data_IF_525679063911
#
_entry.id   IF_525679063911
#
_cell.length_a   1.000
_cell.length_b   1.000
_cell.length_c   1.000
_cell.angle_alpha   90.00
_cell.angle_beta   90.00
_cell.angle_gamma   90.00
#
_symmetry.space_group_name_H-M   'P 1'
#
loop_
_entity.id
_entity.type
_entity.pdbx_description
1 polymer ?
#
# COMPACT_ATOMS: atom_id res chain seq x y z
N UNK A 1 -17.77 8.18 -65.37
CA UNK A 1 -18.05 7.62 -64.30
C UNK A 1 -18.29 8.62 -63.19
N UNK A 2 -20.06 8.26 -62.76
CA UNK A 2 -20.38 9.41 -61.70
C UNK A 2 -18.92 9.01 -60.70
N UNK A 3 -19.46 9.88 -59.20
CA UNK A 3 -18.42 9.65 -58.06
C UNK A 3 -19.41 8.47 -57.25
N UNK A 4 -20.61 8.24 -57.64
CA UNK A 4 -21.38 7.06 -56.57
C UNK A 4 -20.82 5.82 -57.49
N UNK A 5 -20.52 5.56 -59.01
CA UNK A 5 -20.30 4.44 -59.69
C UNK A 5 -18.87 4.08 -58.93
N UNK A 6 -18.15 4.98 -58.50
CA UNK A 6 -16.67 4.90 -58.08
C UNK A 6 -16.30 4.18 -56.59
N UNK A 7 -17.39 5.13 -55.94
CA UNK A 7 -17.78 4.23 -54.39
C UNK A 7 -18.02 3.17 -54.46
N UNK A 8 -19.27 2.85 -55.11
CA UNK A 8 -19.77 1.61 -55.16
C UNK A 8 -18.89 0.45 -55.52
N UNK A 9 -17.93 0.66 -56.30
CA UNK A 9 -17.05 -0.25 -57.00
C UNK A 9 -16.22 -0.76 -56.12
N UNK A 10 -15.01 0.66 -55.29
CA UNK A 10 -14.37 0.87 -54.05
C UNK A 10 -15.27 -0.02 -52.78
N UNK A 11 -17.14 0.15 -52.59
CA UNK A 11 -17.22 -0.69 -51.32
C UNK A 11 -17.10 -1.94 -51.69
N UNK A 12 -17.29 -2.75 -52.88
CA UNK A 12 -18.04 -3.84 -53.50
C UNK A 12 -16.83 -4.35 -53.80
N UNK A 13 -15.47 -4.28 -53.54
CA UNK A 13 -13.81 -4.92 -53.50
C UNK A 13 -14.14 -6.36 -52.59
N UNK A 14 -13.46 -7.26 -52.65
CA UNK A 14 -13.47 -8.47 -52.28
C UNK A 14 -12.35 -8.02 -50.73
N UNK A 15 -12.79 -7.68 -49.53
CA UNK A 15 -12.39 -7.68 -48.47
C UNK A 15 -11.53 -8.26 -47.86
N UNK A 16 -10.04 -8.62 -47.37
CA UNK A 16 -9.33 -9.80 -46.81
C UNK A 16 -9.54 -9.08 -46.14
N UNK A 17 -9.17 -10.20 -44.35
CA UNK A 17 -9.10 -10.40 -43.17
C UNK A 17 -7.68 -9.72 -42.86
N UNK A 18 -6.94 -8.49 -42.20
CA UNK A 18 -5.98 -7.61 -42.12
C UNK A 18 -5.50 -8.33 -41.02
N UNK A 19 -6.07 -8.93 -40.17
CA UNK A 19 -5.72 -9.38 -38.78
C UNK A 19 -5.56 -10.33 -38.10
N UNK A 20 -5.49 -11.65 -38.99
CA UNK A 20 -5.05 -12.67 -38.41
C UNK A 20 -4.24 -13.18 -37.57
N UNK A 21 -2.90 -12.60 -37.93
CA UNK A 21 -1.74 -12.56 -36.86
C UNK A 21 -2.01 -11.99 -35.84
N UNK A 22 -2.74 -10.86 -35.76
CA UNK A 22 -2.93 -10.01 -33.93
C UNK A 22 -4.04 -10.64 -33.27
N UNK A 23 -4.91 -11.33 -33.95
CA UNK A 23 -5.88 -12.18 -33.25
C UNK A 23 -5.78 -13.10 -32.45
N UNK A 24 -4.41 -13.87 -33.36
CA UNK A 24 -3.95 -15.27 -33.06
C UNK A 24 -3.49 -15.11 -31.52
N UNK A 25 -2.59 -13.83 -31.58
CA UNK A 25 -1.78 -13.31 -30.48
C UNK A 25 -2.77 -13.14 -29.67
N UNK A 26 -4.05 -12.12 -29.80
CA UNK A 26 -5.16 -11.91 -28.99
C UNK A 26 -5.84 -13.15 -28.36
N UNK A 27 -6.00 -14.17 -28.57
CA UNK A 27 -6.73 -15.38 -28.08
C UNK A 27 -5.19 -16.46 -27.26
N UNK A 28 -4.38 -15.89 -27.47
CA UNK A 28 -3.12 -16.55 -27.09
C UNK A 28 -2.92 -15.95 -25.49
N UNK A 29 -3.40 -14.65 -25.59
CA UNK A 29 -3.04 -13.67 -23.92
C UNK A 29 -4.40 -14.63 -23.42
N UNK A 30 -5.39 -14.34 -24.16
CA UNK A 30 -6.60 -15.36 -22.75
C UNK A 30 -6.27 -16.24 -22.45
N UNK A 31 -5.93 -16.90 -23.53
CA UNK A 31 -5.85 -18.37 -23.31
C UNK A 31 -4.75 -18.83 -21.61
N UNK A 32 -3.73 -17.41 -21.75
CA UNK A 32 -2.49 -17.47 -20.77
C UNK A 32 -3.28 -17.16 -19.55
N UNK A 33 -4.35 -16.02 -19.35
CA UNK A 33 -4.87 -15.20 -18.58
C UNK A 33 -5.93 -16.12 -17.72
N UNK A 34 -6.64 -16.99 -18.73
CA UNK A 34 -7.04 -18.19 -17.97
C UNK A 34 -6.90 -19.73 -17.60
N UNK A 35 -6.08 -20.05 -18.05
CA UNK A 35 -4.44 -20.44 -17.15
C UNK A 35 -4.27 -20.63 -16.06
N UNK A 36 -3.32 -19.19 -15.87
CA UNK A 36 -3.25 -18.40 -14.60
C UNK A 36 -4.05 -18.19 -13.81
N UNK A 37 -5.60 -17.64 -13.98
CA UNK A 37 -6.95 -17.40 -12.95
C UNK A 37 -7.11 -18.92 -12.17
N UNK A 38 -6.93 -20.23 -13.43
CA UNK A 38 -7.63 -21.47 -12.93
C UNK A 38 -6.11 -22.03 -11.82
N UNK A 39 -5.47 -21.24 -12.33
CA UNK A 39 -3.94 -22.30 -11.21
C UNK A 39 -3.90 -21.11 -10.05
N UNK A 40 -4.24 -20.31 -10.24
CA UNK A 40 -4.10 -19.44 -9.11
C UNK A 40 -5.15 -19.85 -8.16
N UNK A 41 -6.74 -19.75 -8.62
CA UNK A 41 -7.37 -20.39 -7.70
C UNK A 41 -7.55 -21.22 -7.48
N UNK A 42 -6.70 -22.32 -8.02
CA UNK A 42 -6.71 -24.06 -7.97
C UNK A 42 -5.64 -24.53 -6.43
N UNK A 43 -4.66 -23.44 -6.40
CA UNK A 43 -3.14 -23.23 -5.03
C UNK A 43 -3.47 -22.39 -4.37
N UNK A 44 -4.00 -20.83 -4.58
CA UNK A 44 -3.73 -19.69 -3.35
C UNK A 44 -4.31 -20.33 -2.74
N UNK A 45 -3.86 -20.12 -1.52
CA UNK A 45 -4.63 -19.63 0.01
C UNK A 45 -5.05 -18.18 0.63
N UNK A 46 -6.06 -17.47 -0.05
CA UNK A 46 -5.69 -16.06 0.02
C UNK A 46 -5.52 -15.63 1.34
N UNK A 47 -6.42 -16.58 2.27
CA UNK A 47 -6.60 -16.32 3.79
C UNK A 47 -4.97 -16.58 4.37
N UNK A 48 -4.09 -17.00 4.08
CA UNK A 48 -2.42 -16.63 4.37
C UNK A 48 -1.99 -14.85 4.68
N UNK A 49 -2.46 -14.29 3.77
CA UNK A 49 -1.84 -12.99 3.59
C UNK A 49 -3.15 -12.21 4.56
N UNK A 50 -3.97 -12.76 5.07
CA UNK A 50 -4.51 -12.01 6.17
C UNK A 50 -3.93 -12.17 7.98
N UNK A 51 -4.58 -13.93 7.72
CA UNK A 51 -4.04 -14.57 9.02
C UNK A 51 -2.64 -14.58 9.60
N UNK A 52 -1.94 -15.07 8.48
CA UNK A 52 -0.68 -15.73 8.66
C UNK A 52 -1.05 -17.45 8.94
N UNK A 53 0.41 -17.95 9.34
CA UNK A 53 0.76 -19.15 9.43
C UNK A 53 0.98 -19.22 10.99
N UNK A 54 1.11 -20.23 11.55
CA UNK A 54 1.73 -20.79 13.03
C UNK A 54 2.73 -21.89 12.41
N UNK A 55 3.29 -22.46 13.49
CA UNK A 55 4.41 -23.08 13.36
C UNK A 55 4.54 -24.91 12.98
N UNK A 56 3.31 -25.04 12.28
CA UNK A 56 3.07 -25.91 11.44
C UNK A 56 2.69 -25.81 10.56
N UNK A 57 2.95 -24.79 9.69
CA UNK A 57 2.59 -23.96 8.29
C UNK A 57 0.84 -24.00 8.30
N UNK A 58 0.60 -24.34 8.68
CA UNK A 58 -1.10 -24.33 8.49
C UNK A 58 -1.44 -22.89 8.90
N UNK A 59 -2.80 -22.46 8.10
CA UNK A 59 -2.67 -20.92 8.09
C UNK A 59 -4.03 -21.00 9.25
N UNK A 60 -3.62 -19.47 9.48
CA UNK A 60 -5.09 -18.95 10.72
C UNK A 60 -6.20 -19.27 10.43
N UNK A 61 -7.77 -19.49 11.26
CA UNK A 61 -8.61 -19.48 10.46
C UNK A 61 -8.88 -19.97 9.62
N UNK A 62 -7.97 -21.34 9.41
CA UNK A 62 -8.21 -22.52 8.12
C UNK A 62 -8.03 -23.86 8.75
N UNK A 63 -8.82 -25.30 8.37
CA UNK A 63 -8.33 -26.35 8.65
C UNK A 63 -8.11 -26.38 10.14
N UNK A 64 -7.44 -26.78 10.76
CA UNK A 64 -7.15 -27.26 12.19
C UNK A 64 -6.98 -26.09 13.00
N UNK A 65 -7.29 -24.70 12.59
CA UNK A 65 -6.68 -23.42 13.21
C UNK A 65 -8.29 -22.35 13.10
N UNK A 66 -9.16 -23.66 12.58
CA UNK A 66 -10.60 -23.03 12.35
C UNK A 66 -10.95 -22.24 13.79
N UNK A 67 -12.18 -20.72 13.14
CA UNK A 67 -12.04 -19.87 14.33
C UNK A 67 -10.93 -19.69 15.37
N UNK A 68 -9.73 -19.83 15.22
CA UNK A 68 -8.31 -19.43 16.00
C UNK A 68 -8.24 -18.21 14.63
N UNK A 69 -8.38 -16.74 15.08
CA UNK A 69 -7.96 -15.99 13.75
C UNK A 69 -6.68 -15.52 13.85
N UNK A 70 -6.10 -15.09 15.14
CA UNK A 70 -5.23 -14.61 15.61
C UNK A 70 -3.59 -15.16 15.70
N UNK A 71 -3.06 -14.20 14.67
CA UNK A 71 -1.23 -14.94 15.19
C UNK A 71 -0.54 -14.19 16.49
N UNK A 72 0.38 -15.25 16.75
CA UNK A 72 0.68 -14.53 17.91
C UNK A 72 2.30 -14.78 18.32
N UNK A 73 3.11 -14.53 18.26
CA UNK A 73 4.55 -15.03 18.70
C UNK A 73 4.80 -15.80 20.18
N UNK A 74 5.03 -16.91 20.24
CA UNK A 74 5.12 -17.65 21.36
C UNK A 74 6.66 -17.41 21.72
N UNK A 75 7.42 -17.04 21.72
CA UNK A 75 8.82 -17.11 21.84
C UNK A 75 9.61 -16.07 22.09
N UNK A 76 9.47 -14.88 23.19
CA UNK A 76 9.96 -13.82 23.41
C UNK A 76 11.59 -14.19 23.13
N UNK A 77 12.40 -14.67 23.19
CA UNK A 77 13.68 -14.96 23.12
C UNK A 77 14.06 -15.19 21.96
N UNK A 78 13.75 -15.75 21.02
CA UNK A 78 13.70 -16.45 19.54
C UNK A 78 13.60 -15.18 18.94
N UNK A 79 12.03 -14.18 19.26
CA UNK A 79 11.78 -12.91 18.72
C UNK A 79 12.45 -11.71 18.92
N UNK A 80 13.20 -11.69 19.62
CA UNK A 80 14.28 -10.80 20.13
C UNK A 80 15.61 -11.03 19.40
N UNK A 81 15.88 -12.15 19.30
CA UNK A 81 16.71 -12.80 18.49
C UNK A 81 16.63 -12.31 16.81
N UNK A 82 15.69 -13.08 16.37
CA UNK A 82 14.83 -12.33 14.93
C UNK A 82 15.02 -10.61 14.65
N UNK A 83 14.85 -10.00 15.96
CA UNK A 83 14.79 -8.70 15.62
C UNK A 83 16.28 -7.85 15.59
N UNK A 84 16.92 -8.72 16.32
CA UNK A 84 18.34 -8.59 16.13
C UNK A 84 18.80 -7.45 17.56
N UNK A 85 17.55 -7.83 18.76
CA UNK A 85 18.03 -6.83 19.67
C UNK A 85 18.19 -7.55 21.17
N UNK A 86 18.66 -9.45 21.03
CA UNK A 86 19.47 -10.06 21.90
C UNK A 86 20.84 -9.78 21.99
N UNK A 87 20.60 -9.70 23.41
CA UNK A 87 22.01 -8.86 24.63
C UNK A 87 23.52 -10.16 23.79
N UNK A 88 24.30 -9.55 23.60
CA UNK A 88 25.76 -10.05 23.14
C UNK A 88 26.07 -10.15 21.65
N UNK A 89 25.03 -9.76 20.75
CA UNK A 89 24.66 -9.75 19.21
C UNK A 89 25.05 -8.50 18.77
N UNK A 90 25.97 -9.14 17.64
CA UNK A 90 26.43 -7.96 16.94
C UNK A 90 25.29 -7.38 15.96
N UNK A 91 25.64 -6.34 15.47
CA UNK A 91 24.91 -5.35 14.37
C UNK A 91 25.25 -6.20 12.76
N UNK A 92 26.55 -6.48 12.80
CA UNK A 92 26.54 -7.12 11.54
C UNK A 92 26.84 -8.69 11.23
N UNK A 93 26.24 -9.11 12.39
CA UNK A 93 26.07 -10.51 12.14
C UNK A 93 24.72 -11.05 10.72
N UNK A 94 25.35 -11.83 9.86
CA UNK A 94 24.62 -12.14 8.32
C UNK A 94 23.13 -13.02 8.96
N UNK A 95 22.16 -12.44 9.32
CA UNK A 95 20.72 -13.42 9.87
C UNK A 95 20.40 -14.05 8.98
N UNK A 96 20.80 -15.47 9.18
CA UNK A 96 20.22 -16.62 8.35
C UNK A 96 18.53 -16.60 8.81
N UNK A 97 18.48 -15.83 9.81
CA UNK A 97 16.90 -16.28 10.49
C UNK A 97 16.20 -14.59 10.69
N UNK A 98 14.74 -14.50 10.06
CA UNK A 98 14.16 -13.44 10.31
C UNK A 98 13.05 -13.42 11.06
N UNK A 99 12.44 -12.03 10.89
CA UNK A 99 11.01 -12.16 11.69
C UNK A 99 10.14 -12.68 11.78
N UNK A 100 10.08 -12.74 10.20
CA UNK A 100 8.88 -13.98 9.32
C UNK A 100 8.80 -15.41 9.81
N UNK A 101 10.23 -15.84 10.21
CA UNK A 101 10.95 -17.32 10.90
C UNK A 101 10.57 -17.50 12.12
N UNK A 102 9.96 -16.38 13.13
CA UNK A 102 9.37 -16.12 14.31
C UNK A 102 8.22 -17.50 14.25
N UNK A 103 8.76 -18.32 15.47
CA UNK A 103 7.67 -19.41 16.04
C UNK A 103 6.49 -18.40 16.40
N UNK A 104 4.97 -18.90 15.83
CA UNK A 104 3.91 -18.52 15.97
C UNK A 104 2.93 -19.47 16.03
N UNK A 105 1.54 -19.17 16.82
CA UNK A 105 1.04 -20.20 16.31
C UNK A 105 -0.54 -19.24 16.45
N UNK A 106 -1.94 -19.69 16.63
CA UNK A 106 -2.70 -19.14 16.10
C UNK A 106 -3.55 -19.24 17.40
N UNK A 107 -4.21 -18.68 17.97
CA UNK A 107 -4.97 -18.24 19.09
C UNK A 107 -6.42 -17.14 18.86
N UNK A 108 -7.49 -17.67 19.46
CA UNK A 108 -8.67 -16.37 19.57
C UNK A 108 -8.29 -15.16 19.62
N UNK A 109 -7.64 -14.60 20.74
CA UNK A 109 -7.22 -13.12 21.14
C UNK A 109 -6.32 -13.06 21.50
N UNK A 110 -5.66 -11.84 21.77
CA UNK A 110 -3.68 -11.76 22.20
C UNK A 110 -3.98 -11.66 23.31
N UNK A 111 -3.14 -13.08 23.99
CA UNK A 111 -2.46 -12.97 25.73
C UNK A 111 -2.34 -11.77 25.97
N UNK A 112 -2.76 -11.69 27.68
CA UNK A 112 -2.09 -10.21 28.19
C UNK A 112 -1.27 -10.80 29.17
N UNK A 113 -0.29 -9.95 29.87
CA UNK A 113 0.67 -10.48 30.26
C UNK A 113 0.17 -10.12 31.70
N UNK A 114 0.14 -11.27 32.50
CA UNK A 114 0.00 -11.30 34.40
C UNK A 114 1.76 -11.80 35.19
N UNK A 115 2.00 -10.64 35.75
CA UNK A 115 2.99 -11.16 36.24
C UNK A 115 2.88 -10.62 37.69
N UNK A 116 3.22 -11.48 38.66
CA UNK A 116 3.22 -11.48 40.02
C UNK A 116 4.44 -11.72 40.98
N UNK A 117 4.82 -11.69 42.05
CA UNK A 117 6.52 -12.13 42.57
C UNK A 117 6.46 -13.64 42.45
N UNK A 118 4.78 -14.56 42.24
CA UNK A 118 4.95 -15.86 42.45
C UNK A 118 4.55 -16.98 41.22
N UNK A 119 3.84 -15.77 40.29
CA UNK A 119 3.35 -16.33 39.19
C UNK A 119 3.40 -15.19 37.83
N UNK A 120 3.18 -16.35 36.82
CA UNK A 120 3.86 -15.14 35.08
C UNK A 120 2.86 -16.28 34.71
N UNK A 121 1.39 -15.63 33.62
CA UNK A 121 0.64 -16.28 32.25
C UNK A 121 1.70 -16.73 31.19
N UNK A 122 1.89 -17.99 31.45
CA UNK A 122 2.48 -18.90 30.01
C UNK A 122 1.70 -19.04 28.83
N UNK A 123 2.03 -18.90 27.69
CA UNK A 123 1.13 -19.66 26.49
C UNK A 123 2.19 -21.06 25.94
N UNK A 124 1.66 -22.03 26.46
CA UNK A 124 2.23 -23.41 25.64
C UNK A 124 1.98 -23.26 23.75
N UNK A 125 2.56 -24.08 23.37
CA UNK A 125 2.00 -25.10 22.18
C UNK A 125 1.14 -25.80 22.17
N UNK A 126 0.46 -26.18 20.65
CA UNK A 126 -0.49 -26.86 20.55
C UNK A 126 -0.66 -28.42 21.88
N UNK A 127 -2.12 -28.81 22.44
CA UNK A 127 -1.40 -30.04 23.15
C UNK A 127 -1.32 -31.20 22.23
N UNK A 128 -1.88 -31.48 21.10
CA UNK A 128 -1.58 -32.50 20.37
C UNK A 128 0.26 -32.98 19.84
N UNK A 129 0.97 -31.84 20.29
CA UNK A 129 2.19 -32.21 19.71
C UNK A 129 3.11 -32.26 21.08
N UNK A 130 2.70 -32.59 22.23
CA UNK A 130 3.09 -32.43 23.40
C UNK A 130 2.40 -33.41 24.27
N UNK A 131 2.86 -34.60 24.99
CA UNK A 131 2.63 -35.83 26.01
C UNK A 131 2.54 -35.04 27.28
N UNK A 132 1.15 -34.72 27.55
CA UNK A 132 0.73 -34.20 29.45
C UNK A 132 0.64 -35.14 30.35
N UNK A 133 1.81 -35.80 31.14
CA UNK A 133 1.60 -37.17 31.56
C UNK A 133 0.51 -36.89 32.37
N UNK A 134 0.26 -35.71 33.61
CA UNK A 134 -0.58 -35.60 34.47
C UNK A 134 -2.40 -35.43 34.02
N UNK A 135 -2.21 -34.78 33.14
CA UNK A 135 -3.78 -34.86 31.92
C UNK A 135 -3.51 -35.85 30.81
N UNK A 136 -3.66 -36.93 30.54
CA UNK A 136 -3.69 -37.51 29.07
C UNK A 136 -5.19 -37.66 28.25
N UNK A 137 -5.82 -36.55 28.36
CA UNK A 137 -6.78 -36.46 27.68
C UNK A 137 -7.05 -35.08 27.29
N UNK A 138 -5.90 -34.14 27.72
CA UNK A 138 -5.75 -32.76 27.07
C UNK A 138 -6.05 -32.39 25.88
N UNK A 139 -7.23 -32.17 25.66
CA UNK A 139 -7.52 -31.51 24.23
C UNK A 139 -7.21 -29.91 23.67
N UNK A 140 -7.74 -29.89 22.54
CA UNK A 140 -7.38 -27.69 22.19
C UNK A 140 -8.50 -26.88 22.86
N UNK A 141 -9.72 -28.07 23.47
CA UNK A 141 -10.85 -27.19 24.01
C UNK A 141 -10.48 -26.81 25.46
N UNK A 142 -10.16 -27.59 26.46
CA UNK A 142 -9.18 -27.59 27.67
C UNK A 142 -8.49 -26.67 27.70
N UNK A 143 -7.46 -26.54 26.54
CA UNK A 143 -6.33 -25.09 26.13
C UNK A 143 -6.92 -24.07 25.57
N UNK A 144 -8.07 -23.98 25.28
CA UNK A 144 -8.78 -22.39 25.04
C UNK A 144 -9.15 -22.44 26.23
N UNK A 145 -10.13 -23.30 27.22
CA UNK A 145 -10.65 -22.99 28.59
C UNK A 145 -9.48 -22.75 30.00
N UNK A 146 -8.39 -23.19 29.84
CA UNK A 146 -7.25 -23.11 30.53
C UNK A 146 -5.97 -21.47 29.98
N UNK A 147 -6.70 -20.57 29.02
CA UNK A 147 -6.92 -19.80 28.23
C UNK A 147 -4.68 -19.85 27.74
N UNK A 148 -5.06 -20.58 27.41
CA UNK A 148 -3.37 -21.60 26.80
C UNK A 148 -2.28 -21.78 27.43
N UNK A 149 -2.93 -22.27 28.94
CA UNK A 149 -1.43 -22.43 29.73
C UNK A 149 -1.69 -23.85 30.43
N UNK A 150 -0.86 -24.46 30.20
CA UNK A 150 -0.69 -25.72 31.01
C UNK A 150 0.17 -26.33 31.56
N UNK A 151 1.33 -25.07 31.77
CA UNK A 151 2.68 -24.99 32.75
C UNK A 151 2.66 -25.70 34.03
N UNK A 152 1.43 -25.82 34.18
CA UNK A 152 2.07 -26.40 36.05
C UNK A 152 1.61 -28.07 35.88
N UNK A 153 1.14 -28.56 34.17
CA UNK A 153 0.90 -29.93 34.51
C UNK A 153 1.73 -30.84 33.54
N UNK A 154 2.95 -29.85 33.13
CA UNK A 154 4.15 -30.19 32.55
C UNK A 154 4.54 -31.15 33.69
N UNK A 155 5.61 -32.26 33.43
CA UNK A 155 6.58 -33.05 34.25
C UNK A 155 7.87 -31.73 34.53
N UNK A 156 8.59 -32.23 35.57
CA UNK A 156 9.36 -31.35 36.25
C UNK A 156 10.55 -30.99 34.89
N UNK A 157 11.40 -32.01 34.01
CA UNK A 157 12.14 -32.01 32.72
C UNK A 157 11.61 -30.76 32.03
N UNK A 158 10.35 -30.82 31.39
CA UNK A 158 9.64 -29.78 30.58
C UNK A 158 8.94 -28.34 31.37
N UNK A 159 8.80 -28.38 31.96
CA UNK A 159 8.93 -27.01 33.12
C UNK A 159 10.26 -26.47 32.95
N UNK A 160 11.47 -27.16 33.21
CA UNK A 160 13.14 -26.74 33.67
C UNK A 160 13.19 -26.33 31.75
N UNK A 161 13.06 -26.70 30.91
CA UNK A 161 12.80 -26.80 29.23
C UNK A 161 12.61 -25.22 29.11
N UNK A 162 11.39 -25.09 29.78
CA UNK A 162 10.05 -24.05 29.18
C UNK A 162 10.95 -22.55 30.06
N UNK A 163 11.01 -22.76 31.30
CA UNK A 163 12.13 -22.05 31.61
C UNK A 163 13.21 -21.48 30.90
N UNK A 164 13.83 -22.46 30.77
CA UNK A 164 14.87 -21.87 29.55
C UNK A 164 14.91 -21.76 28.14
N UNK A 165 13.51 -21.24 27.95
CA UNK A 165 12.63 -20.92 26.49
C UNK A 165 12.79 -21.40 25.40
N UNK A 166 13.27 -22.52 25.81
CA UNK A 166 12.87 -24.17 24.52
C UNK A 166 11.93 -24.84 24.70
N UNK A 167 10.58 -24.10 25.04
CA UNK A 167 9.29 -24.74 25.35
C UNK A 167 9.20 -25.78 25.98
N UNK A 168 8.31 -26.58 26.14
CA UNK A 168 6.60 -26.25 25.17
C UNK A 168 5.83 -25.15 25.39
N UNK A 169 6.18 -24.57 26.83
CA UNK A 169 5.65 -23.38 27.44
C UNK A 169 6.56 -21.87 27.01
N UNK A 170 5.91 -20.91 27.15
CA UNK A 170 6.52 -19.84 26.82
C UNK A 170 6.20 -18.60 27.74
N UNK A 171 6.62 -18.10 28.83
CA UNK A 171 6.08 -16.43 29.42
C UNK A 171 5.66 -15.70 28.45
N UNK A 172 4.64 -15.02 28.84
CA UNK A 172 4.11 -13.90 28.93
C UNK A 172 4.22 -12.43 28.67
N UNK A 173 5.59 -12.11 28.08
CA UNK A 173 6.31 -11.03 29.02
C UNK A 173 5.68 -9.32 28.74
N UNK A 174 5.09 -9.65 27.50
CA UNK A 174 4.58 -8.04 26.95
C UNK A 174 3.15 -7.91 26.56
N UNK A 175 2.72 -6.67 26.88
CA UNK A 175 1.93 -6.70 26.02
C UNK A 175 1.42 -6.20 24.81
N UNK A 176 0.21 -6.92 24.36
CA UNK A 176 -0.08 -7.22 22.90
C UNK A 176 -1.37 -6.85 22.86
N UNK A 177 -1.91 -6.50 21.36
CA UNK A 177 -3.02 -6.21 20.70
C UNK A 177 -3.53 -6.36 19.35
N UNK A 178 -4.71 -6.70 18.88
CA UNK A 178 -4.81 -7.44 17.22
C UNK A 178 -4.35 -6.08 17.06
N UNK A 179 -3.37 -6.61 15.87
CA UNK A 179 -3.56 -5.48 14.99
C UNK A 179 -3.87 -6.27 13.53
N UNK A 180 -4.75 -6.46 12.26
CA UNK A 180 -5.12 -7.21 11.55
C UNK A 180 -5.03 -8.72 11.81
N UNK A 181 -5.47 -9.17 12.72
CA UNK A 181 -4.99 -10.50 13.57
C UNK A 181 -4.21 -11.26 13.45
N UNK A 182 -2.50 -9.96 14.01
CA UNK A 182 -1.66 -10.58 14.31
C UNK A 182 -1.25 -9.63 15.74
N UNK A 183 -0.73 -10.61 16.79
CA UNK A 183 -0.84 -9.17 18.12
C UNK A 183 0.48 -8.92 18.11
N UNK A 184 0.38 -7.58 17.89
CA UNK A 184 1.61 -6.46 17.71
C UNK A 184 2.11 -6.37 18.78
N UNK A 185 3.34 -6.07 19.36
CA UNK A 185 3.66 -5.76 21.15
C UNK A 185 2.99 -3.91 21.18
N UNK A 186 2.44 -3.80 22.14
CA UNK A 186 2.03 -2.25 22.21
C UNK A 186 2.87 -1.92 23.64
N UNK A 187 3.66 -0.58 23.52
CA UNK A 187 4.23 -0.44 24.37
C UNK A 187 5.54 0.88 24.45
N UNK A 188 5.04 1.92 24.76
CA UNK A 188 5.74 2.84 25.09
C UNK A 188 6.62 2.58 26.11
N UNK A 189 6.87 1.37 26.51
CA UNK A 189 7.40 0.76 27.37
C UNK A 189 6.40 1.25 28.83
N UNK A 190 5.37 0.95 28.53
CA UNK A 190 4.69 1.64 29.40
C UNK A 190 5.05 0.61 30.60
N UNK A 191 5.19 2.11 31.97
CA UNK A 191 5.69 1.84 33.22
C UNK A 191 4.55 0.92 33.88
N UNK A 192 3.26 0.18 33.20
CA UNK A 192 2.95 -1.85 33.76
C UNK A 192 4.22 -1.90 33.39
N UNK A 193 4.52 -2.51 32.07
CA UNK A 193 5.88 -3.56 32.35
C UNK A 193 7.13 -3.12 32.73
N UNK A 194 7.44 -1.66 33.43
CA UNK A 194 8.58 -1.09 34.31
C UNK A 194 8.20 -1.65 35.43
N UNK A 195 6.58 -2.07 36.02
CA UNK A 195 6.09 -2.40 37.41
C UNK A 195 5.94 -3.34 37.64
N UNK A 196 5.92 -3.91 36.50
CA UNK A 196 5.75 -5.72 36.63
C UNK A 196 7.05 -6.51 36.06
N UNK A 197 8.34 -5.84 35.76
CA UNK A 197 9.65 -5.98 35.34
C UNK A 197 9.95 -5.91 36.80
N UNK A 198 9.58 -4.41 37.67
CA UNK A 198 10.32 -4.27 38.90
C UNK A 198 10.17 -5.18 39.99
N UNK A 199 8.93 -6.11 39.65
CA UNK A 199 8.52 -7.34 40.56
C UNK A 199 9.25 -8.18 41.12
N UNK A 200 10.30 -8.79 39.83
CA UNK A 200 10.73 -10.08 40.29
C UNK A 200 12.35 -10.05 40.69
N UNK A 201 12.32 -10.84 41.27
CA UNK A 201 13.91 -11.17 42.35
C UNK A 201 14.79 -11.20 41.31
N UNK A 202 16.10 -11.16 41.03
CA UNK A 202 17.30 -10.71 40.23
C UNK A 202 18.03 -12.00 41.38
N UNK A 203 17.49 -12.98 40.58
CA UNK A 203 18.20 -14.51 41.59
C UNK A 203 17.35 -15.79 41.09
N UNK A 204 18.31 -16.95 41.20
CA UNK A 204 17.41 -18.08 40.62
C UNK A 204 16.46 -18.88 41.30
N UNK A 205 15.36 -18.33 41.67
CA UNK A 205 14.17 -18.25 42.85
C UNK A 205 12.75 -17.25 42.09
N UNK A 206 12.89 -16.35 41.01
CA UNK A 206 11.66 -16.25 39.81
C UNK A 206 11.05 -17.28 39.41
N UNK A 207 9.57 -16.70 38.86
CA UNK A 207 8.90 -17.37 38.58
C UNK A 207 8.75 -17.87 36.85
N UNK A 208 10.20 -17.16 36.03
CA UNK A 208 10.54 -17.38 35.27
C UNK A 208 12.27 -16.86 35.17
N UNK A 209 13.12 -17.63 34.17
CA UNK A 209 14.52 -17.03 33.71
C UNK A 209 14.50 -15.88 32.76
N UNK A 210 15.12 -15.12 33.03
CA UNK A 210 15.10 -13.32 32.44
C UNK A 210 16.55 -13.86 31.17
N UNK A 211 15.80 -14.25 29.34
CA UNK A 211 16.83 -14.14 28.46
C UNK A 211 17.86 -13.02 28.33
N UNK A 212 18.00 -12.25 29.15
CA UNK A 212 18.81 -11.37 29.04
C UNK A 212 20.01 -11.52 30.19
N UNK A 213 19.63 -12.76 31.07
CA UNK A 213 20.55 -12.63 32.03
C UNK A 213 21.79 -13.07 31.80
N UNK A 214 22.67 -12.71 30.99
CA UNK A 214 23.77 -13.16 30.11
C UNK A 214 25.04 -11.75 30.42
N UNK A 215 25.46 -12.14 31.24
CA UNK A 215 26.43 -11.72 32.04
C UNK A 215 26.03 -10.88 33.51
N UNK A 216 27.43 -11.43 34.48
CA UNK A 216 27.40 -10.91 35.38
C UNK A 216 28.15 -9.60 36.42
N UNK A 217 26.98 -8.99 35.48
CA UNK A 217 27.25 -6.86 35.34
C UNK A 217 25.77 -6.33 35.94
N UNK A 218 26.16 -5.76 36.58
CA UNK A 218 25.04 -5.04 37.67
C UNK A 218 23.92 -4.24 37.79
N UNK A 219 23.26 -4.38 36.04
CA UNK A 219 22.67 -3.57 35.16
C UNK A 219 22.42 -4.55 34.02
N UNK A 220 20.99 -5.42 34.50
CA UNK A 220 19.86 -6.19 33.84
C UNK A 220 19.43 -4.81 33.19
N UNK A 221 19.30 -4.39 32.04
CA UNK A 221 18.80 -3.66 30.97
C UNK A 221 17.07 -3.52 31.67
N UNK A 222 16.71 -2.55 31.80
CA UNK A 222 15.34 -2.74 31.91
C UNK A 222 14.04 -3.34 30.98
N UNK A 223 13.28 -4.59 31.45
CA UNK A 223 12.61 -4.95 30.44
C UNK A 223 11.81 -4.35 29.50
N UNK A 224 11.37 -3.08 30.33
CA UNK A 224 10.88 -1.81 29.41
C UNK A 224 11.46 -1.41 27.87
N UNK A 225 13.12 -0.94 28.48
CA UNK A 225 13.64 -0.48 26.80
C UNK A 225 13.85 -1.60 25.92
N UNK A 226 13.79 -3.23 26.47
CA UNK A 226 13.91 -3.92 25.14
C UNK A 226 12.67 -4.40 24.78
N UNK A 227 11.22 -4.15 25.50
CA UNK A 227 9.87 -4.13 24.96
C UNK A 227 9.81 -2.90 23.78
N UNK A 228 10.04 -1.80 24.14
CA UNK A 228 10.29 -0.73 23.12
C UNK A 228 11.31 -1.11 21.88
N UNK A 229 12.59 -1.56 22.15
CA UNK A 229 13.07 -1.86 21.28
C UNK A 229 12.66 -3.34 20.05
N UNK A 230 11.70 -4.27 20.81
CA UNK A 230 11.53 -5.16 20.24
C UNK A 230 9.84 -4.91 19.11
N UNK A 231 9.49 -3.81 20.43
CA UNK A 231 8.34 -3.12 19.45
C UNK A 231 8.46 -3.00 18.42
N UNK A 232 9.23 -1.91 18.23
CA UNK A 232 10.10 -1.09 17.29
C UNK A 232 10.14 -1.69 15.79
N UNK A 233 10.83 -3.01 15.78
CA UNK A 233 11.37 -3.95 14.91
C UNK A 233 10.54 -4.74 14.43
N UNK A 234 9.37 -5.22 15.30
CA UNK A 234 8.40 -5.78 15.09
C UNK A 234 7.40 -4.90 14.26
N UNK A 235 7.25 -3.37 14.36
CA UNK A 235 6.86 -2.78 14.03
C UNK A 235 7.22 -2.09 12.66
N UNK A 236 8.40 -2.24 12.37
CA UNK A 236 9.11 -2.34 11.02
C UNK A 236 9.42 -3.53 10.47
N UNK A 237 8.58 -4.78 10.82
CA UNK A 237 8.59 -5.48 9.97
C UNK A 237 7.07 -6.19 9.34
N UNK A 238 6.17 -5.37 10.21
CA UNK A 238 4.46 -5.53 10.06
C UNK A 238 4.32 -3.99 9.03
N UNK A 239 4.91 -3.32 9.10
CA UNK A 239 4.57 -1.77 8.85
C UNK A 239 5.63 -1.62 7.53
N UNK A 240 6.00 -2.13 7.12
CA UNK A 240 6.15 -2.66 5.63
C UNK A 240 4.82 -2.07 4.59
N UNK A 241 5.49 -2.68 3.72
CA UNK A 241 4.53 -2.42 2.57
C UNK A 241 2.90 -2.87 2.91
N UNK A 242 2.56 -3.42 3.84
CA UNK A 242 1.56 -3.67 4.74
C UNK A 242 0.67 -2.59 5.52
N UNK A 243 2.04 -1.89 6.10
CA UNK A 243 1.37 -0.53 6.63
C UNK A 243 0.56 0.76 5.49
N UNK A 244 1.50 0.82 4.19
CA UNK A 244 0.80 1.35 3.18
C UNK A 244 -0.71 0.99 2.34
N UNK A 245 -0.77 -0.20 2.56
CA UNK A 245 -2.07 -0.81 2.04
C UNK A 245 -2.83 -0.59 2.93
N UNK A 246 -2.94 -0.38 4.54
CA UNK A 246 -3.84 -0.39 5.49
C UNK A 246 -4.05 1.07 5.07
N UNK A 247 -3.29 2.25 5.51
CA UNK A 247 -3.41 3.26 4.87
C UNK A 247 -4.22 3.74 3.78
N UNK A 248 -4.04 3.06 3.16
CA UNK A 248 -4.66 3.22 1.21
C UNK A 248 -5.86 2.19 1.72
N UNK A 249 -6.35 1.14 2.05
CA UNK A 249 -7.84 0.19 2.13
C UNK A 249 -8.50 1.17 3.25
N UNK A 250 -7.81 1.72 4.75
CA UNK A 250 -8.64 2.79 5.10
C UNK A 250 -9.42 4.05 4.67
N UNK A 251 -8.27 4.79 3.69
CA UNK A 251 -9.05 5.17 2.77
C UNK A 251 -9.97 5.41 2.20
N UNK A 252 -9.93 3.96 0.82
CA UNK A 252 -10.61 3.27 0.38
C UNK A 252 -12.30 3.22 1.48
N UNK A 253 -12.37 3.04 2.24
CA UNK A 253 -13.35 2.39 3.13
C UNK A 253 -13.77 3.42 3.57
N UNK A 254 -13.62 4.44 3.74
CA UNK A 254 -13.71 5.91 4.08
C UNK A 254 -14.28 6.70 3.03
N UNK A 255 -13.39 6.48 1.88
CA UNK A 255 -13.31 7.44 1.00
C UNK A 255 -14.45 6.92 -0.19
N UNK A 256 -15.17 5.25 -0.49
CA UNK A 256 -15.79 5.00 -1.72
C UNK A 256 -16.66 5.82 -1.88
N UNK A 257 -17.84 6.55 -1.48
CA UNK A 257 -19.09 7.42 -1.97
C UNK A 257 -18.07 8.46 -2.38
N UNK A 258 -17.20 8.77 -2.33
CA UNK A 258 -16.91 10.20 -3.12
C UNK A 258 -15.99 9.37 -4.62
N UNK A 259 -15.59 8.52 -4.37
CA UNK A 259 -14.79 8.15 -5.94
C UNK A 259 -16.50 7.47 -6.75
N UNK A 260 -17.16 6.95 -6.22
CA UNK A 260 -18.32 6.54 -7.35
C UNK A 260 -19.23 7.90 -7.33
N UNK A 261 -19.24 8.47 -6.44
CA UNK A 261 -19.90 9.81 -7.47
C UNK A 261 -18.98 11.32 -8.00
N UNK A 262 -17.86 11.21 -7.71
CA UNK A 262 -16.93 12.04 -8.21
C UNK A 262 -16.01 11.49 -9.13
N UNK A 263 -15.96 10.69 -9.61
CA UNK A 263 -15.10 9.62 -10.69
C UNK A 263 -16.22 8.83 -11.69
N UNK A 264 -17.51 8.46 -10.95
CA UNK A 264 -18.25 7.30 -11.74
C UNK A 264 -19.27 8.62 -12.35
N UNK A 265 -20.05 8.86 -11.79
CA UNK A 265 -21.62 9.54 -12.03
C UNK A 265 -20.88 11.45 -12.41
N UNK A 266 -20.60 11.79 -11.79
CA UNK A 266 -19.99 13.31 -12.01
C UNK A 266 -19.82 13.53 -13.22
N UNK A 267 -18.75 12.42 -13.72
CA UNK A 267 -17.73 12.61 -15.34
C UNK A 267 -18.77 11.97 -16.03
N UNK A 268 -19.65 11.32 -15.92
CA UNK A 268 -20.92 11.09 -17.13
C UNK A 268 -21.54 12.56 -17.26
N UNK A 269 -22.04 13.11 -16.58
CA UNK A 269 -23.14 14.21 -16.12
C UNK A 269 -22.39 15.39 -16.80
N UNK A 270 -21.00 15.81 -16.29
CA UNK A 270 -19.82 16.67 -17.00
C UNK A 270 -19.91 16.42 -18.81
N UNK A 271 -19.79 14.94 -18.91
CA UNK A 271 -18.82 14.84 -20.42
C UNK A 271 -20.76 15.03 -21.50
N UNK A 272 -21.87 14.38 -21.04
CA UNK A 272 -22.71 15.37 -21.59
C UNK A 272 -23.10 16.28 -21.46
N UNK A 273 -22.65 17.38 -20.46
CA UNK A 273 -22.93 18.78 -20.61
C UNK A 273 -21.95 19.46 -21.18
N UNK A 274 -20.90 18.80 -21.29
CA UNK A 274 -19.55 19.53 -22.34
C UNK A 274 -19.87 18.74 -23.86
N UNK A 275 -20.45 17.76 -23.90
CA UNK A 275 -21.01 17.66 -25.93
C UNK A 275 -22.05 18.64 -26.01
N UNK A 276 -22.80 18.92 -24.80
CA UNK A 276 -23.52 20.09 -25.28
C UNK A 276 -23.18 21.68 -25.48
N UNK A 277 -22.14 21.89 -24.51
CA UNK A 277 -21.44 23.11 -24.72
C UNK A 277 -20.39 22.94 -25.52
N UNK A 278 -19.74 21.50 -26.78
CA UNK A 278 -19.14 22.14 -27.44
C UNK A 278 -20.38 22.13 -28.95
N UNK A 279 -21.41 21.58 -28.86
CA UNK A 279 -22.58 22.01 -29.90
C UNK A 279 -22.53 23.52 -30.22
N UNK A 280 -22.45 24.10 -29.50
CA UNK A 280 -22.78 25.65 -29.12
C UNK A 280 -21.71 26.63 -29.43
N UNK A 281 -20.51 26.24 -28.36
CA UNK A 281 -19.83 27.12 -28.36
C UNK A 281 -18.50 26.23 -28.73
N UNK A 282 -18.03 25.16 -29.48
CA UNK A 282 -16.76 24.47 -30.06
C UNK A 282 -16.09 25.96 -30.59
N UNK A 283 -16.57 27.12 -31.64
CA UNK A 283 -15.63 28.31 -32.46
C UNK A 283 -14.94 29.00 -30.78
N UNK A 284 -16.00 29.42 -30.08
CA UNK A 284 -15.55 30.26 -28.84
C UNK A 284 -14.49 29.35 -28.06
N UNK A 285 -14.61 28.28 -27.41
CA UNK A 285 -13.88 27.80 -27.01
C UNK A 285 -12.47 27.24 -27.62
N UNK A 286 -12.24 27.20 -28.76
CA UNK A 286 -10.90 26.63 -29.65
C UNK A 286 -9.96 27.25 -29.80
N UNK A 287 -10.95 28.65 -30.08
CA UNK A 287 -10.12 30.33 -30.07
C UNK A 287 -9.51 30.70 -28.71
N UNK A 288 -10.55 30.76 -27.67
CA UNK A 288 -9.94 30.53 -26.46
C UNK A 288 -9.18 29.87 -25.37
N UNK A 289 -8.70 28.64 -25.96
CA UNK A 289 -8.10 27.62 -25.25
C UNK A 289 -6.66 27.95 -26.27
N UNK A 290 -6.73 28.25 -27.40
CA UNK A 290 -5.44 28.65 -28.46
C UNK A 290 -4.79 29.76 -27.88
N UNK A 291 -5.74 30.75 -26.99
CA UNK A 291 -5.24 32.05 -26.50
C UNK A 291 -4.89 31.38 -25.28
N UNK A 292 -5.68 31.20 -24.44
CA UNK A 292 -4.97 31.06 -22.93
C UNK A 292 -3.89 29.79 -22.78
N UNK A 293 -3.46 29.07 -23.86
CA UNK A 293 -1.94 28.32 -23.81
C UNK A 293 -1.21 29.13 -24.26
N UNK A 294 -1.28 29.86 -25.23
CA UNK A 294 -0.35 30.69 -25.80
C UNK A 294 0.11 31.89 -24.76
N UNK A 295 -1.40 32.79 -23.78
CA UNK A 295 -1.38 33.52 -22.71
C UNK A 295 -0.45 32.65 -21.45
N UNK A 296 -0.73 31.56 -21.30
CA UNK A 296 -0.19 30.98 -20.24
C UNK A 296 1.29 30.90 -20.19
N UNK A 297 1.56 30.45 -21.35
CA UNK A 297 3.29 30.30 -22.16
C UNK A 297 3.99 31.70 -21.78
N UNK A 298 3.37 32.80 -22.14
CA UNK A 298 3.65 34.25 -22.32
C UNK A 298 4.19 34.55 -20.71
N UNK A 299 3.00 34.08 -19.85
CA UNK A 299 3.16 34.36 -17.90
C UNK A 299 4.14 33.49 -16.85
N UNK A 300 4.30 31.99 -17.77
CA UNK A 300 5.12 31.78 -17.05
C UNK A 300 6.86 31.96 -17.75
N UNK A 301 6.60 32.39 -18.55
CA UNK A 301 8.15 32.76 -19.14
C UNK A 301 8.29 34.12 -18.70
N UNK A 302 7.68 34.70 -18.46
CA UNK A 302 7.75 36.40 -17.96
C UNK A 302 7.94 36.05 -16.31
N UNK A 303 7.33 34.94 -15.52
CA UNK A 303 7.36 34.61 -14.10
C UNK A 303 8.67 34.13 -14.11
N UNK A 304 9.27 33.28 -14.89
CA UNK A 304 10.57 32.36 -14.66
C UNK A 304 11.92 33.63 -15.15
N UNK A 305 11.86 34.97 -15.85
CA UNK A 305 12.69 36.11 -16.22
C UNK A 305 12.45 36.94 -14.96
N UNK A 306 11.23 37.14 -13.89
CA UNK A 306 11.13 37.51 -12.65
C UNK A 306 12.20 36.98 -11.62
N UNK A 307 11.76 35.61 -11.68
CA UNK A 307 12.55 35.05 -10.69
C UNK A 307 13.74 34.97 -10.60
N UNK A 308 14.38 34.63 -12.01
CA UNK A 308 16.05 34.63 -12.45
C UNK A 308 17.39 35.86 -12.31
N UNK A 309 15.98 37.26 -11.85
CA UNK A 309 16.65 38.30 -11.97
C UNK A 309 16.91 39.09 -12.78
N UNK A 310 16.99 38.13 -13.93
CA UNK A 310 16.93 38.83 -15.33
C UNK A 310 16.24 40.40 -15.37
N UNK A 311 15.23 40.61 -15.34
CA UNK A 311 14.26 41.85 -15.16
C UNK A 311 14.64 42.63 -13.96
N UNK A 312 15.04 44.00 -13.72
CA UNK A 312 15.50 44.22 -12.69
C UNK A 312 14.34 44.79 -11.75
N UNK A 313 14.34 44.93 -10.23
CA UNK A 313 13.78 45.44 -9.25
C UNK A 313 12.80 46.75 -9.75
N UNK A 314 13.97 47.46 -10.06
CA UNK A 314 13.46 48.73 -9.88
C UNK A 314 13.25 49.32 -11.32
N UNK A 315 12.94 48.39 -12.37
CA UNK A 315 12.06 48.76 -13.28
C UNK A 315 10.61 47.89 -13.47
N UNK A 316 10.37 47.16 -12.19
CA UNK A 316 9.31 46.45 -12.20
C UNK A 316 8.45 47.57 -11.22
N UNK A 317 9.10 47.90 -9.93
CA UNK A 317 8.48 49.15 -8.79
C UNK A 317 8.57 50.43 -9.48
N UNK A 318 8.88 50.73 -11.02
CA UNK A 318 9.02 51.97 -11.55
C UNK A 318 7.87 51.95 -12.35
N UNK A 319 6.99 50.44 -12.39
CA UNK A 319 5.63 50.25 -13.13
C UNK A 319 4.54 49.84 -12.07
N UNK A 320 4.89 49.66 -11.83
CA UNK A 320 4.00 48.93 -10.68
C UNK A 320 3.08 49.89 -10.05
N UNK A 321 4.08 51.08 -9.50
CA UNK A 321 3.51 52.47 -8.70
C UNK A 321 3.10 53.05 -9.46
N UNK A 322 2.68 52.84 -10.74
CA UNK A 322 1.69 53.30 -11.54
C UNK A 322 0.56 53.44 -11.23
N UNK A 323 -0.21 51.98 -11.36
CA UNK A 323 -1.36 50.61 -11.78
C UNK A 323 -2.05 50.68 -10.30
N UNK A 324 -1.25 50.95 -9.57
CA UNK A 324 -2.18 51.16 -8.17
C UNK A 324 -1.66 51.14 -7.04
N UNK A 325 -1.51 51.65 -5.86
CA UNK A 325 -0.98 51.66 -4.32
C UNK A 325 -1.19 50.71 -3.55
N UNK A 326 -2.56 49.99 -3.73
CA UNK A 326 -3.15 48.49 -3.28
C UNK A 326 -2.17 47.37 -3.88
N UNK A 327 -1.87 47.26 -5.06
CA UNK A 327 -1.39 46.00 -5.82
C UNK A 327 0.14 45.75 -5.75
N UNK A 328 0.90 46.88 -5.40
CA UNK A 328 2.07 46.75 -5.57
C UNK A 328 2.59 45.75 -3.94
N UNK A 329 1.89 45.60 -2.80
CA UNK A 329 2.30 44.81 -2.01
C UNK A 329 2.27 43.58 -2.15
N UNK A 330 1.76 43.03 -3.38
CA UNK A 330 1.17 41.34 -3.71
C UNK A 330 2.15 41.30 -4.77
N UNK A 331 2.74 42.08 -5.32
CA UNK A 331 3.59 41.77 -6.82
C UNK A 331 4.94 41.61 -6.44
N UNK A 332 4.97 42.74 -5.35
CA UNK A 332 6.60 42.26 -4.82
C UNK A 332 7.26 41.29 -4.33
N UNK A 333 6.49 40.58 -3.59
CA UNK A 333 6.51 39.14 -3.15
C UNK A 333 6.88 37.95 -4.14
N UNK A 334 6.02 38.39 -5.40
CA UNK A 334 6.67 37.76 -6.45
C UNK A 334 7.53 37.90 -7.94
N UNK A 335 7.58 39.17 -7.31
CA UNK A 335 9.12 39.62 -8.04
C UNK A 335 10.29 39.94 -7.70
N UNK A 336 10.26 38.88 -6.36
CA UNK A 336 11.88 39.02 -5.76
C UNK A 336 12.52 37.69 -6.46
N UNK A 337 13.71 38.21 -6.74
CA UNK A 337 14.17 36.89 -7.54
C UNK A 337 14.74 36.04 -6.43
N UNK A 338 15.02 34.90 -6.96
CA UNK A 338 15.50 33.25 -5.94
C UNK A 338 16.43 33.88 -4.84
N UNK A 339 16.58 33.58 -3.92
CA UNK A 339 17.53 33.20 -3.05
C UNK A 339 18.83 32.72 -3.23
N UNK A 340 18.85 31.50 -4.40
CA UNK A 340 19.71 30.49 -4.50
C UNK A 340 19.27 30.20 -5.70
N UNK A 341 20.22 29.70 -6.78
CA UNK A 341 19.98 29.01 -7.70
C UNK A 341 19.39 29.94 -9.71
N UNK A 342 19.93 31.08 -9.47
CA UNK A 342 19.54 31.96 -10.86
C UNK A 342 19.90 31.15 -11.79
N UNK A 343 21.12 31.18 -11.58
CA UNK A 343 22.18 30.76 -12.71
C UNK A 343 21.30 29.68 -13.82
N UNK A 344 20.81 28.67 -12.99
CA UNK A 344 20.26 27.62 -13.44
C UNK A 344 18.48 28.20 -14.00
N UNK A 345 17.99 28.64 -13.26
CA UNK A 345 16.68 29.92 -13.75
C UNK A 345 16.69 30.47 -14.85
N UNK A 346 17.95 30.89 -15.28
CA UNK A 346 17.86 31.89 -16.48
C UNK A 346 18.32 31.07 -17.60
N UNK A 347 18.72 29.50 -17.49
CA UNK A 347 18.65 28.81 -18.35
C UNK A 347 17.15 28.39 -18.59
N UNK A 348 16.57 28.29 -17.75
CA UNK A 348 14.99 27.85 -18.10
C UNK A 348 14.24 28.37 -18.49
N UNK A 349 14.64 29.90 -18.11
CA UNK A 349 13.71 31.01 -18.64
C UNK A 349 13.60 31.23 -20.46
N UNK A 350 15.49 30.87 -21.16
CA UNK A 350 15.82 30.91 -21.87
C UNK A 350 15.52 30.18 -22.94
N UNK A 351 15.16 28.46 -22.58
CA UNK A 351 14.52 27.50 -22.86
C UNK A 351 12.84 27.82 -23.02
N UNK A 352 12.13 27.75 -22.20
CA UNK A 352 10.88 28.30 -21.82
C UNK A 352 10.77 29.55 -22.99
N UNK A 353 11.25 30.38 -23.27
CA UNK A 353 11.15 31.56 -24.32
C UNK A 353 11.25 30.87 -25.53
N UNK A 354 12.43 30.10 -25.74
CA UNK A 354 12.29 29.26 -27.27
C UNK A 354 11.08 28.09 -27.19
N UNK A 355 10.73 27.14 -26.02
CA UNK A 355 9.55 26.31 -26.25
C UNK A 355 8.37 27.85 -26.42
N UNK A 356 8.36 28.66 -26.27
CA UNK A 356 6.92 30.01 -26.18
C UNK A 356 7.03 30.68 -27.60
N UNK A 357 8.23 31.15 -28.00
CA UNK A 357 8.29 31.38 -29.65
C UNK A 357 7.73 29.84 -30.80
N UNK A 358 8.48 28.61 -30.39
CA UNK A 358 7.71 27.60 -30.80
C UNK A 358 6.52 27.61 -30.89
N UNK A 359 5.81 27.96 -29.57
CA UNK A 359 4.04 27.36 -29.42
C UNK A 359 3.87 28.24 -30.19
N UNK A 360 3.86 29.61 -30.11
CA UNK A 360 3.24 30.57 -30.66
C UNK A 360 3.40 30.71 -32.56
N UNK A 361 4.71 30.55 -33.27
CA UNK A 361 4.88 30.43 -34.64
C UNK A 361 3.98 28.92 -34.76
N UNK A 362 3.85 27.72 -34.27
CA UNK A 362 2.91 26.62 -34.22
C UNK A 362 1.30 26.85 -34.55
N UNK A 363 0.99 27.91 -33.22
CA UNK A 363 -0.14 28.27 -33.46
C UNK A 363 -0.27 29.24 -34.56
N UNK A 364 0.28 30.43 -34.80
CA UNK A 364 0.10 31.24 -35.95
C UNK A 364 0.28 30.09 -37.41
N UNK A 365 0.84 29.21 -37.63
CA UNK A 365 0.49 28.11 -38.81
C UNK A 365 -0.79 27.20 -38.75
N UNK A 366 -1.23 27.12 -37.55
CA UNK A 366 -2.20 25.92 -37.27
C UNK A 366 -3.81 27.06 -37.24
N UNK A 367 -3.89 28.27 -37.54
CA UNK A 367 -4.74 29.22 -37.05
C UNK A 367 -5.69 28.50 -38.54
N UNK A 368 -5.41 28.21 -39.69
CA UNK A 368 -6.25 28.14 -40.31
C UNK A 368 -6.70 26.74 -40.46
N UNK A 369 -5.68 25.37 -40.40
CA UNK A 369 -6.48 24.39 -40.06
C UNK A 369 -7.17 24.09 -38.52
N UNK A 370 -7.08 24.89 -37.33
CA UNK A 370 -7.95 24.73 -36.60
C UNK A 370 -9.50 25.51 -37.13
N UNK A 371 -9.46 26.44 -37.94
CA UNK A 371 -11.07 26.96 -38.43
C UNK A 371 -11.76 25.58 -39.44
N UNK A 372 -11.43 24.67 -40.44
CA UNK A 372 -11.40 23.21 -40.40
C UNK A 372 -12.05 22.24 -39.52
N UNK A 373 -11.14 22.00 -38.15
CA UNK A 373 -11.08 21.30 -37.43
C UNK A 373 -12.59 21.61 -36.86
N UNK A 374 -12.80 23.48 -36.21
CA UNK A 374 -14.18 23.36 -35.73
C UNK A 374 -15.32 23.29 -36.59
N UNK A 375 -15.39 23.20 -37.65
CA UNK A 375 -16.07 22.63 -38.89
C UNK A 375 -16.38 21.19 -38.72
N UNK A 376 -15.24 20.06 -38.49
CA UNK A 376 -15.83 19.59 -38.56
C UNK A 376 -16.41 18.71 -36.92
N UNK A 377 -15.76 19.34 -35.97
CA UNK A 377 -16.41 19.07 -34.90
C UNK A 377 -18.09 19.31 -34.42
N UNK A 378 -18.26 20.42 -35.05
CA UNK A 378 -19.81 20.87 -35.09
C UNK A 378 -20.10 19.44 -35.84
N UNK A 379 -20.20 19.29 -36.92
CA UNK A 379 -20.60 17.72 -37.74
C UNK A 379 -20.78 16.80 -36.77
N UNK A 380 -19.62 16.40 -36.05
CA UNK A 380 -19.73 15.63 -35.52
C UNK A 380 -20.66 15.44 -34.09
N UNK A 381 -20.48 16.43 -34.10
CA UNK A 381 -21.65 17.12 -32.41
C UNK A 381 -23.18 16.58 -32.46
N UNK A 382 -22.97 17.19 -34.39
CA UNK A 382 -24.75 17.38 -34.55
C UNK A 382 -24.48 15.61 -34.99
N UNK A 383 -24.27 14.88 -35.16
CA UNK A 383 -24.45 14.27 -35.65
C UNK A 383 -24.66 12.77 -34.39
N UNK A 384 -24.05 13.08 -33.19
CA UNK A 384 -23.92 12.39 -31.84
C UNK A 384 -25.63 12.46 -31.53
N UNK A 385 -25.91 14.43 -31.45
CA UNK A 385 -27.49 14.68 -31.19
C UNK A 385 -28.35 13.68 -32.18
N UNK A 386 -28.14 13.31 -33.26
CA UNK A 386 -28.87 12.58 -33.91
C UNK A 386 -29.41 11.23 -33.96
N UNK A 387 -28.00 10.44 -33.30
CA UNK A 387 -27.80 9.37 -33.37
C UNK A 387 -27.40 8.97 -31.56
N UNK A 388 -28.40 9.24 -30.33
CA UNK A 388 -28.10 8.60 -29.38
C UNK A 388 -27.25 7.33 -28.96
N UNK A 389 -27.63 6.34 -29.57
CA UNK A 389 -27.03 5.12 -29.47
C UNK A 389 -25.37 5.25 -29.74
N UNK A 390 -24.85 6.17 -30.41
CA UNK A 390 -23.36 6.20 -30.33
C UNK A 390 -22.54 6.84 -29.11
N UNK A 391 -23.52 7.49 -28.04
CA UNK A 391 -22.85 7.91 -26.83
C UNK A 391 -23.30 6.64 -25.65
N UNK A 392 -23.84 5.52 -25.54
CA UNK A 392 -23.59 4.14 -25.21
C UNK A 392 -23.05 3.47 -25.45
N UNK A 393 -22.60 3.15 -26.50
CA UNK A 393 -21.61 2.13 -27.24
C UNK A 393 -20.18 2.21 -26.46
N UNK A 394 -19.18 3.63 -25.83
CA UNK A 394 -18.53 3.41 -24.86
C UNK A 394 -18.71 2.56 -23.28
N UNK A 395 -20.10 2.82 -22.93
CA UNK A 395 -20.14 2.15 -21.50
C UNK A 395 -19.56 0.52 -21.52
N UNK A 396 -20.24 -0.06 -22.34
CA UNK A 396 -20.07 -1.70 -22.55
C UNK A 396 -18.65 -1.76 -22.64
N UNK A 397 -17.61 -1.49 -23.57
CA UNK A 397 -16.16 -2.12 -23.21
C UNK A 397 -16.05 -1.02 -21.73
N UNK A 398 -16.02 0.00 -21.50
CA UNK A 398 -15.79 0.18 -19.90
C UNK A 398 -16.24 -0.25 -19.06
N UNK A 399 -17.54 -1.25 -18.85
CA UNK A 399 -17.68 -2.41 -17.69
C UNK A 399 -17.11 -3.45 -17.70
N UNK A 400 -16.78 -3.86 -19.40
CA UNK A 400 -16.25 -5.12 -19.84
C UNK A 400 -14.79 -4.85 -19.35
N UNK A 401 -14.32 -3.55 -19.15
CA UNK A 401 -12.28 -3.35 -18.32
C UNK A 401 -12.34 -3.19 -17.04
N UNK A 402 -13.74 -3.03 -16.46
CA UNK A 402 -14.18 -2.89 -14.73
C UNK A 402 -14.20 -4.50 -14.79
N UNK A 403 -14.65 -5.33 -15.01
CA UNK A 403 -14.75 -6.61 -15.36
C UNK A 403 -13.73 -7.53 -15.18
N UNK A 404 -12.96 -7.19 -16.50
CA UNK A 404 -11.49 -8.03 -16.32
C UNK A 404 -10.48 -7.30 -15.35
N UNK A 405 -10.48 -6.08 -14.95
CA UNK A 405 -9.94 -5.60 -14.02
C UNK A 405 -10.37 -6.05 -12.66
N UNK A 406 -11.38 -6.40 -12.24
CA UNK A 406 -11.86 -7.62 -11.08
C UNK A 406 -11.24 -8.55 -11.07
N UNK A 407 -11.07 -9.25 -12.60
CA UNK A 407 -10.87 -10.64 -12.42
C UNK A 407 -9.55 -10.41 -12.56
N UNK A 408 -8.51 -9.78 -12.98
CA UNK A 408 -7.30 -9.60 -12.69
C UNK A 408 -6.83 -9.70 -11.51
N UNK A 409 -7.63 -8.72 -10.21
CA UNK A 409 -6.93 -8.57 -9.00
C UNK A 409 -7.48 -9.85 -8.44
N UNK A 410 -8.57 -10.34 -8.79
CA UNK A 410 -8.72 -11.76 -7.67
C UNK A 410 -7.47 -12.62 -8.28
N UNK A 411 -7.27 -12.93 -9.51
CA UNK A 411 -5.79 -13.90 -9.97
C UNK A 411 -4.61 -13.71 -10.03
N UNK A 412 -4.69 -12.43 -9.23
CA UNK A 412 -3.44 -11.40 -8.57
C UNK A 412 -2.86 -11.90 -7.00
N UNK A 413 -3.93 -11.86 -6.21
CA UNK A 413 -4.27 -11.79 -5.04
C UNK A 413 -4.24 -13.45 -5.08
N UNK A 414 -4.87 -13.94 -5.60
CA UNK A 414 -4.59 -15.91 -5.51
C UNK A 414 -3.27 -16.43 -5.73
N UNK A 415 -2.68 -15.50 -7.09
CA UNK A 415 -1.39 -16.07 -7.33
C UNK A 415 -0.11 -15.92 -6.33
N UNK A 416 -0.87 -14.48 -5.80
CA UNK A 416 0.17 -14.11 -4.86
C UNK A 416 0.49 -14.96 -3.89
N UNK A 417 -0.88 -15.66 -3.09
CA UNK A 417 -1.21 -16.57 -2.18
C UNK A 417 -0.32 -17.84 -2.46
N UNK A 418 -0.30 -18.06 -3.56
CA UNK A 418 0.31 -19.39 -4.23
C UNK A 418 1.57 -19.83 -3.90
N UNK A 419 1.96 -20.29 -2.66
CA UNK A 419 3.18 -20.62 -1.92
C UNK A 419 2.95 -21.65 -0.96
N UNK A 420 3.97 -22.72 -0.80
CA UNK A 420 3.72 -23.31 0.19
C UNK A 420 5.04 -23.01 1.33
N UNK A 421 4.25 -22.88 2.35
CA UNK A 421 4.86 -22.96 3.44
C UNK A 421 6.43 -23.70 3.60
N UNK A 422 7.72 -23.49 3.65
CA UNK A 422 8.64 -24.47 4.33
C UNK A 422 9.18 -24.20 5.76
N UNK A 423 8.96 -25.21 6.71
CA UNK A 423 9.23 -24.90 8.07
C UNK A 423 10.80 -24.95 7.67
N UNK A 424 11.54 -24.22 8.61
CA UNK A 424 12.82 -24.07 8.85
C UNK A 424 12.81 -24.57 10.11
N UNK A 425 13.82 -25.47 10.65
CA UNK A 425 14.83 -26.28 11.36
C UNK A 425 15.46 -24.99 12.02
N UNK A 426 15.00 -24.57 13.25
CA UNK A 426 16.96 -23.88 13.85
C UNK A 426 17.21 -25.09 14.58
N UNK A 427 18.56 -25.16 13.81
CA UNK A 427 19.66 -25.76 14.35
C UNK A 427 20.64 -25.56 15.07
#
# INVERSE_FOLDING_TARGET
>A
MSDKDELDQHMKGPRKCTDILFLIVFIAFWIAMLVLGFYGVGTGKPKILLFGTDYRGEVCDQGKNDGFKTRYFVNPGELAWAAGVYPGQSASATRKYNLRDAKSICLKDCPQPTMTANSVAFVCDYPEDITITSQPNYDKNQWVTDNYDYFQHLDNTQQTSSLQWKGPCYPVLYESVNTFYTCQLFGDGDSLGESQAGRLPSGSSGPYRSPYDASSSSSSPALGTYTKSLGDEIDKALSGPLATVERYIDDFTTGWKVVVVAGGACPIVLSIAFLFFLRYFTSVFAYTTLFSVNALAVVVTIYLYLKAGVIGSDQVNAYVSKVSDSASASITNYADPAESGQDTLKIFAYISTALTCVIFLFTLLMLRRVKVAVGVIKVATSALGKMPQLTLFPILPAFAMVLLFVYWLITFVYLFAAGGGKQQDCT
#
